data_IF_979904095444
#
_entry.id   IF_979904095444
#
_cell.length_a   1.000
_cell.length_b   1.000
_cell.length_c   1.000
_cell.angle_alpha   90.00
_cell.angle_beta   90.00
_cell.angle_gamma   90.00
#
_symmetry.space_group_name_H-M   'P 1'
#
loop_
_entity.id
_entity.type
_entity.pdbx_description
1 polymer ?
#
# COMPACT_ATOMS: atom_id res chain seq x y z
N UNK A 1 11.91 -1.83 -26.68
CA UNK A 1 10.93 -3.34 -26.56
C UNK A 1 10.12 -2.67 -25.02
N UNK A 2 8.82 -3.17 -25.69
CA UNK A 2 7.70 -3.13 -25.10
C UNK A 2 7.46 -4.50 -24.16
N UNK A 3 8.05 -4.44 -22.89
CA UNK A 3 7.84 -5.78 -21.95
C UNK A 3 6.57 -6.33 -22.53
N UNK A 4 6.26 -7.67 -22.46
CA UNK A 4 5.27 -8.52 -22.85
C UNK A 4 4.45 -8.45 -21.06
N UNK A 5 2.74 -8.18 -21.22
CA UNK A 5 2.16 -7.84 -20.67
C UNK A 5 2.11 -9.28 -19.57
N UNK A 6 2.32 -8.74 -18.47
CA UNK A 6 2.15 -10.34 -16.90
C UNK A 6 0.40 -10.58 -17.24
N UNK A 7 0.22 -12.52 -17.35
CA UNK A 7 -0.74 -12.64 -17.50
C UNK A 7 -0.57 -13.48 -16.09
N UNK A 8 -1.53 -13.69 -15.38
CA UNK A 8 -2.28 -14.30 -14.08
C UNK A 8 -3.53 -15.23 -14.50
N UNK A 9 -3.57 -16.01 -13.18
CA UNK A 9 -4.36 -17.14 -13.44
C UNK A 9 -5.90 -16.54 -12.55
N UNK A 10 -7.12 -17.45 -12.99
CA UNK A 10 -8.19 -16.31 -13.01
C UNK A 10 -8.47 -16.74 -12.07
N UNK A 11 -8.15 -17.28 -11.07
CA UNK A 11 -8.07 -16.99 -9.24
C UNK A 11 -7.47 -15.84 -8.93
N UNK A 12 -6.14 -15.55 -8.77
CA UNK A 12 -5.66 -14.01 -8.68
C UNK A 12 -6.24 -12.96 -9.17
N UNK A 13 -6.72 -13.43 -10.36
CA UNK A 13 -7.60 -12.13 -11.19
C UNK A 13 -8.84 -11.49 -10.20
N UNK A 14 -9.45 -13.19 -9.81
CA UNK A 14 -10.57 -12.74 -8.56
C UNK A 14 -10.55 -11.71 -7.40
N UNK A 15 -9.44 -12.26 -6.97
CA UNK A 15 -8.27 -11.55 -5.81
C UNK A 15 -8.16 -9.97 -6.06
N UNK A 16 -7.36 -9.93 -7.26
CA UNK A 16 -7.24 -8.63 -7.49
C UNK A 16 -8.05 -7.31 -8.41
N UNK A 17 -9.31 -8.08 -8.68
CA UNK A 17 -10.99 -7.34 -9.14
C UNK A 17 -12.11 -7.29 -7.54
N UNK A 18 -11.49 -8.15 -6.80
CA UNK A 18 -12.23 -8.66 -5.82
C UNK A 18 -12.03 -8.10 -4.15
N UNK A 19 -11.12 -7.19 -3.98
CA UNK A 19 -10.87 -7.29 -2.44
C UNK A 19 -10.88 -5.27 -1.99
N UNK A 20 -11.35 -5.53 -0.77
CA UNK A 20 -11.73 -4.00 -0.32
C UNK A 20 -10.66 -3.36 0.19
N UNK A 21 -9.50 -4.10 0.31
CA UNK A 21 -8.54 -3.41 0.95
C UNK A 21 -6.95 -4.10 0.99
N UNK A 22 -6.31 -3.51 0.33
CA UNK A 22 -4.45 -3.92 0.34
C UNK A 22 -4.09 -3.14 1.14
N UNK A 23 -2.63 -3.51 1.40
CA UNK A 23 -1.48 -2.98 1.42
C UNK A 23 -0.98 -2.41 0.35
N UNK A 24 -0.43 -1.41 0.24
CA UNK A 24 0.54 -0.71 -0.91
C UNK A 24 1.69 -0.61 -0.20
N UNK A 25 2.74 -1.14 -0.75
CA UNK A 25 4.40 -0.75 -0.45
C UNK A 25 5.37 -0.23 -1.26
N UNK A 26 5.68 0.62 -0.83
CA UNK A 26 7.11 1.51 -1.80
C UNK A 26 8.15 1.82 -0.98
N UNK A 27 9.15 2.26 -1.94
CA UNK A 27 10.70 2.29 -1.42
C UNK A 27 10.86 3.75 -0.63
N UNK A 28 11.66 3.95 0.29
CA UNK A 28 11.92 5.17 0.77
C UNK A 28 13.07 5.64 0.32
N UNK A 29 13.74 6.59 0.30
CA UNK A 29 15.13 7.48 0.06
C UNK A 29 16.22 6.60 0.65
N UNK A 30 15.81 6.42 2.32
CA UNK A 30 16.92 5.48 2.99
C UNK A 30 16.88 4.18 2.64
N UNK A 31 16.62 3.41 1.95
CA UNK A 31 16.54 1.97 1.20
C UNK A 31 15.55 1.23 2.29
N UNK A 32 14.88 1.28 3.12
CA UNK A 32 13.52 0.94 3.21
C UNK A 32 12.47 0.40 2.61
N UNK A 33 11.29 -0.02 3.06
CA UNK A 33 10.08 0.01 2.86
C UNK A 33 9.12 0.94 3.07
N UNK A 34 8.01 1.79 2.85
CA UNK A 34 6.64 2.13 3.80
C UNK A 34 5.27 0.79 3.26
N UNK A 35 4.71 0.76 4.14
CA UNK A 35 3.29 0.13 3.71
C UNK A 35 2.17 1.07 4.62
N UNK A 36 1.58 0.76 3.67
CA UNK A 36 -0.44 1.74 4.15
C UNK A 36 -1.03 1.07 3.26
N UNK A 37 -2.20 0.74 3.67
CA UNK A 37 -3.41 0.39 3.47
C UNK A 37 -4.17 1.10 2.77
N UNK A 38 -5.14 1.09 1.73
CA UNK A 38 -5.27 1.51 0.08
C UNK A 38 -6.55 0.42 -0.29
N UNK A 39 -7.54 1.61 -0.88
CA UNK A 39 -8.68 -0.19 -1.38
C UNK A 39 -7.92 0.35 -2.98
N UNK A 40 -8.03 -1.09 -3.62
CA UNK A 40 -7.94 -0.91 -5.00
C UNK A 40 -9.01 -0.48 -5.90
N UNK A 41 -10.24 -0.77 -5.36
CA UNK A 41 -11.85 -0.50 -6.32
C UNK A 41 -11.81 -1.93 -7.64
N UNK A 42 -10.51 -2.51 -7.49
CA UNK A 42 -10.69 -3.76 -8.30
C UNK A 42 -10.49 -3.16 -9.86
N UNK A 43 -9.50 -1.92 -9.89
CA UNK A 43 -8.97 -1.48 -10.48
C UNK A 43 -7.64 -2.31 -11.71
N UNK A 44 -8.28 -3.20 -12.22
CA UNK A 44 -7.60 -4.04 -13.10
C UNK A 44 -7.58 -4.06 -14.46
N UNK A 45 -6.76 -3.80 -15.52
CA UNK A 45 -6.76 -4.30 -16.77
C UNK A 45 -5.71 -5.39 -16.78
N UNK A 46 -6.37 -6.67 -17.07
CA UNK A 46 -5.85 -7.95 -16.91
C UNK A 46 -5.02 -7.82 -18.16
N UNK A 47 -5.69 -7.74 -19.76
CA UNK A 47 -4.98 -7.64 -21.16
C UNK A 47 -3.61 -6.77 -21.09
N UNK A 48 -3.66 -5.89 -20.44
CA UNK A 48 -2.50 -4.83 -19.87
C UNK A 48 -1.06 -5.53 -19.36
N UNK A 49 -2.06 -6.24 -18.51
CA UNK A 49 -0.73 -6.81 -17.04
C UNK A 49 -0.71 -5.11 -15.98
N UNK A 50 -1.48 -4.80 -16.05
CA UNK A 50 -1.95 -4.13 -15.07
C UNK A 50 -2.80 -3.60 -13.77
N UNK A 51 -2.43 -3.48 -13.17
CA UNK A 51 -3.44 -3.03 -11.59
C UNK A 51 -3.27 -1.71 -11.07
N UNK A 52 -4.36 -1.21 -10.21
CA UNK A 52 -4.24 0.54 -9.73
C UNK A 52 -4.82 0.68 -8.68
N UNK A 53 -4.47 1.96 -8.14
CA UNK A 53 -5.13 2.22 -6.91
C UNK A 53 -5.16 3.62 -7.19
N UNK A 54 -6.48 4.37 -6.45
CA UNK A 54 -6.87 6.20 -6.34
C UNK A 54 -5.92 6.81 -4.86
N UNK A 55 -5.87 7.64 -5.24
CA UNK A 55 -5.18 8.26 -3.92
C UNK A 55 -5.75 9.88 -4.34
N UNK A 56 -4.84 10.80 -3.23
CA UNK A 56 -5.35 12.32 -3.61
C UNK A 56 -4.08 13.26 -2.94
N UNK A 57 -4.12 14.18 -3.52
CA UNK A 57 -3.03 15.36 -3.03
C UNK A 57 -2.75 15.52 -1.63
N UNK A 58 -3.71 14.83 -0.64
CA UNK A 58 -3.53 15.10 0.61
C UNK A 58 -2.53 14.26 1.39
N UNK A 59 -2.22 13.33 0.51
CA UNK A 59 -1.08 12.26 0.61
C UNK A 59 0.41 12.43 -0.19
N UNK A 60 0.60 13.62 -0.47
CA UNK A 60 1.99 14.45 -0.97
C UNK A 60 3.36 13.49 -0.92
N UNK A 61 3.53 13.03 0.59
CA UNK A 61 4.72 12.19 0.22
C UNK A 61 4.62 10.54 0.16
N UNK A 62 3.81 9.98 -0.26
CA UNK A 62 3.65 8.87 -0.79
C UNK A 62 3.37 9.11 -2.05
N UNK A 63 2.70 10.07 -2.83
CA UNK A 63 2.95 10.52 -4.36
C UNK A 63 4.25 10.79 -4.51
N UNK A 64 5.12 11.79 -3.77
CA UNK A 64 6.57 12.38 -3.98
C UNK A 64 7.73 10.90 -4.28
N UNK A 65 7.67 9.97 -2.85
CA UNK A 65 8.27 8.55 -2.59
C UNK A 65 8.04 7.32 -4.19
N UNK A 66 6.43 7.69 -4.89
CA UNK A 66 6.32 6.51 -5.73
C UNK A 66 6.71 7.47 -6.77
N UNK A 67 6.94 8.82 -7.11
CA UNK A 67 7.24 9.30 -8.52
C UNK A 67 8.66 9.25 -8.59
N UNK A 68 9.84 9.55 -8.04
CA UNK A 68 11.20 8.89 -7.36
C UNK A 68 11.80 7.91 -7.55
N UNK A 69 10.74 6.42 -6.73
CA UNK A 69 11.32 5.47 -7.32
C UNK A 69 10.00 4.48 -7.53
N UNK A 70 9.62 4.27 -9.03
CA UNK A 70 8.66 3.94 -8.99
C UNK A 70 8.36 2.14 -8.67
N UNK A 71 9.30 1.37 -8.19
CA UNK A 71 8.94 -0.16 -7.36
C UNK A 71 7.86 0.23 -6.12
N UNK A 72 6.88 -0.81 -6.37
CA UNK A 72 5.95 -0.19 -5.74
C UNK A 72 5.64 -1.82 -5.54
N UNK A 73 4.94 -2.33 -4.57
CA UNK A 73 3.60 -3.97 -3.91
C UNK A 73 2.37 -3.41 -3.79
N UNK A 74 1.74 -4.51 -3.87
CA UNK A 74 0.29 -4.54 -3.53
C UNK A 74 -0.01 -5.92 -2.87
N UNK A 75 -0.35 -5.88 -1.31
CA UNK A 75 -0.35 -7.23 -0.76
C UNK A 75 -1.77 -7.39 -0.75
N UNK A 76 -2.32 -8.25 -1.36
CA UNK A 76 -3.78 -8.79 -1.53
C UNK A 76 -4.04 -9.99 0.02
N UNK A 77 -4.40 -8.98 1.29
CA UNK A 77 -4.04 -9.86 2.27
C UNK A 77 -5.29 -10.41 3.29
N UNK A 78 -6.49 -9.89 2.46
CA UNK A 78 -7.78 -9.65 3.35
C UNK A 78 -8.79 -9.72 2.64
N UNK A 79 -10.06 -11.18 2.83
CA UNK A 79 -11.17 -11.24 1.91
C UNK A 79 -12.46 -10.32 2.87
N UNK A 80 -12.32 -10.26 3.91
CA UNK A 80 -13.02 -9.55 4.61
C UNK A 80 -13.71 -8.13 4.07
N UNK A 81 -15.30 -7.95 3.71
CA UNK A 81 -15.98 -7.02 3.53
C UNK A 81 -15.87 -7.15 1.61
N UNK A 82 -14.92 -7.83 1.21
CA UNK A 82 -14.51 -7.67 -0.25
C UNK A 82 -15.64 -8.68 -1.12
N UNK A 83 -15.50 -8.91 -2.49
CA UNK A 83 -15.92 -9.87 -3.59
C UNK A 83 -15.38 -11.09 -3.77
N UNK A 84 -13.76 -11.03 -3.49
CA UNK A 84 -13.44 -12.31 -3.84
C UNK A 84 -13.25 -13.22 -2.55
N UNK A 85 -13.12 -14.58 -3.48
CA UNK A 85 -13.34 -15.88 -2.27
C UNK A 85 -12.51 -16.78 -2.30
N UNK A 86 -11.04 -16.67 -3.39
CA UNK A 86 -10.30 -17.70 -2.81
C UNK A 86 -9.33 -16.87 -1.30
N UNK A 87 -8.86 -18.05 -1.37
CA UNK A 87 -8.34 -17.52 0.31
C UNK A 87 -6.40 -17.35 -0.25
N UNK A 88 -5.93 -16.95 -1.20
CA UNK A 88 -5.47 -16.82 -1.78
C UNK A 88 -4.32 -15.69 -1.01
N UNK A 89 -2.93 -15.47 -0.52
CA UNK A 89 -2.00 -14.49 -0.34
C UNK A 89 -1.79 -14.11 -1.75
N UNK A 90 -1.84 -12.52 -2.39
CA UNK A 90 -1.29 -11.96 -3.53
C UNK A 90 -0.57 -11.56 -3.13
N UNK A 91 0.67 -11.34 -4.04
CA UNK A 91 1.82 -10.52 -3.56
C UNK A 91 2.37 -10.08 -5.20
N UNK A 92 1.61 -8.59 -5.64
CA UNK A 92 1.72 -8.29 -7.02
C UNK A 92 2.94 -6.83 -7.06
N UNK A 93 4.00 -6.83 -7.46
CA UNK A 93 5.00 -6.45 -7.54
C UNK A 93 4.89 -5.62 -8.69
N UNK A 94 5.47 -4.11 -9.29
CA UNK A 94 5.57 -3.75 -10.33
C UNK A 94 5.60 -2.19 -10.53
N UNK A 95 6.05 -1.74 -11.53
CA UNK A 95 6.60 -0.08 -12.10
C UNK A 95 5.33 0.64 -11.58
N UNK A 96 5.15 1.58 -10.59
CA UNK A 96 4.35 2.30 -10.71
C UNK A 96 4.09 3.52 -11.49
N UNK A 97 3.59 3.90 -12.37
CA UNK A 97 3.09 5.37 -13.14
C UNK A 97 1.64 5.99 -12.33
N UNK A 98 2.22 7.46 -11.95
CA UNK A 98 0.92 8.02 -11.93
C UNK A 98 0.97 9.60 -12.41
N UNK A 99 -0.48 9.16 -13.01
CA UNK A 99 -1.48 10.18 -13.75
C UNK A 99 -1.93 11.21 -12.65
N UNK A 100 -1.44 12.66 -12.42
CA UNK A 100 -2.20 13.67 -11.60
C UNK A 100 -2.98 14.31 -12.61
N UNK A 101 -3.80 13.94 -13.20
CA UNK A 101 -4.71 13.98 -14.78
C UNK A 101 -5.37 13.14 -15.05
N UNK A 102 -5.80 12.57 -14.45
CA UNK A 102 -6.90 11.09 -15.27
C UNK A 102 -7.90 11.92 -16.28
N UNK A 103 -8.68 11.08 -17.28
CA UNK A 103 -9.62 11.67 -18.40
C UNK A 103 -10.67 11.74 -17.33
N UNK A 104 -11.63 12.48 -17.99
CA UNK A 104 -12.97 12.47 -17.11
C UNK A 104 -13.74 11.19 -17.36
N UNK A 105 -13.33 10.15 -18.31
CA UNK A 105 -13.81 8.87 -18.32
C UNK A 105 -13.21 7.95 -17.59
N UNK A 106 -11.85 8.05 -17.08
CA UNK A 106 -11.20 7.43 -15.89
C UNK A 106 -11.68 7.63 -15.04
N UNK A 107 -12.34 8.85 -14.75
CA UNK A 107 -12.46 9.71 -13.37
C UNK A 107 -14.12 8.57 -12.91
N UNK A 108 -14.96 8.56 -14.16
CA UNK A 108 -16.35 8.07 -14.40
C UNK A 108 -16.19 6.67 -13.81
N UNK A 109 -15.59 6.11 -14.39
CA UNK A 109 -15.07 4.14 -13.98
C UNK A 109 -14.51 4.01 -13.25
N UNK A 110 -13.56 4.98 -11.86
CA UNK A 110 -13.19 5.16 -10.60
C UNK A 110 -14.71 5.60 -9.79
N UNK A 111 -15.27 5.97 -10.12
CA UNK A 111 -16.42 6.47 -9.46
C UNK A 111 -17.52 4.91 -9.34
N UNK A 112 -17.88 4.32 -10.16
CA UNK A 112 -18.87 3.14 -11.09
C UNK A 112 -17.72 2.30 -9.89
N UNK A 113 -16.69 2.03 -9.50
CA UNK A 113 -15.44 1.16 -8.82
C UNK A 113 -16.12 1.32 -7.21
N UNK A 114 -16.13 2.59 -7.44
CA UNK A 114 -16.42 3.09 -5.94
C UNK A 114 -17.77 3.12 -5.28
N UNK A 115 -18.24 3.12 -6.06
CA UNK A 115 -20.33 2.18 -5.88
C UNK A 115 -20.49 1.35 -5.41
N UNK A 116 -19.07 0.50 -6.51
CA UNK A 116 -19.81 -1.04 -6.33
C UNK A 116 -18.70 -1.37 -5.14
N UNK A 117 -17.65 -0.90 -4.15
CA UNK A 117 -17.19 -1.46 -3.38
C UNK A 117 -17.78 -0.97 -1.64
N UNK A 118 -18.19 0.91 -2.00
CA UNK A 118 -18.50 1.73 -0.77
C UNK A 118 -19.93 1.57 -0.90
N UNK A 119 -20.68 1.28 -1.75
CA UNK A 119 -22.04 1.63 -2.29
C UNK A 119 -22.45 3.07 -2.82
N UNK A 120 -23.42 3.22 -3.40
CA UNK A 120 -24.07 4.52 -3.56
C UNK A 120 -23.56 5.77 -2.78
N UNK A 121 -22.83 6.65 -3.55
CA UNK A 121 -22.16 8.16 -3.31
C UNK A 121 -23.55 8.76 -2.49
N UNK A 122 -23.28 9.76 -1.34
CA UNK A 122 -23.76 10.84 -1.12
C UNK A 122 -24.19 11.88 -2.10
N UNK A 123 -25.84 12.04 -2.60
CA UNK A 123 -25.94 13.29 -3.58
C UNK A 123 -26.81 14.18 -2.87
N UNK A 124 -27.01 15.32 -4.44
CA UNK A 124 -27.52 16.52 -3.93
C UNK A 124 -26.68 17.53 -4.13
N UNK A 125 -27.35 19.01 -4.01
CA UNK A 125 -26.41 19.62 -4.34
C UNK A 125 -25.60 20.43 -3.52
N UNK A 126 -25.77 19.97 -1.87
CA UNK A 126 -24.54 20.51 -0.91
C UNK A 126 -23.73 19.05 -1.09
N UNK A 127 -23.93 17.92 -1.04
CA UNK A 127 -22.90 17.08 -1.39
C UNK A 127 -22.28 17.29 -2.25
N UNK A 128 -22.82 17.49 -3.38
CA UNK A 128 -22.09 17.57 -4.98
C UNK A 128 -20.84 18.60 -4.70
N UNK A 129 -21.65 19.53 -3.99
CA UNK A 129 -20.40 20.96 -3.81
C UNK A 129 -19.03 19.95 -2.94
N UNK A 130 -19.55 19.37 -1.60
CA UNK A 130 -18.91 19.32 -0.88
C UNK A 130 -17.48 18.30 -1.64
N UNK A 131 -18.11 17.69 -2.04
CA UNK A 131 -17.58 15.99 -2.37
C UNK A 131 -16.77 16.34 -4.19
N UNK A 132 -16.73 17.67 -4.58
CA UNK A 132 -16.40 17.68 -5.75
C UNK A 132 -14.86 17.46 -5.76
N UNK A 133 -13.85 17.88 -4.84
CA UNK A 133 -12.47 17.93 -4.68
C UNK A 133 -12.57 16.33 -4.64
N UNK A 134 -13.03 15.75 -3.80
CA UNK A 134 -12.82 14.41 -3.12
C UNK A 134 -12.90 13.25 -4.72
N UNK A 135 -13.77 13.25 -5.64
CA UNK A 135 -14.51 12.89 -6.58
C UNK A 135 -13.38 13.17 -7.87
N UNK A 136 -13.44 14.45 -7.90
CA UNK A 136 -12.64 14.93 -9.22
C UNK A 136 -10.76 15.23 -9.44
N UNK A 137 -10.15 15.41 -8.01
CA UNK A 137 -9.16 15.39 -7.74
C UNK A 137 -8.22 14.36 -7.44
N UNK A 138 -8.28 13.36 -7.90
CA UNK A 138 -8.17 12.04 -7.75
C UNK A 138 -6.82 11.88 -8.58
N UNK A 139 -5.31 10.85 -7.76
CA UNK A 139 -4.86 11.44 -8.89
C UNK A 139 -4.39 9.43 -8.95
N UNK A 140 -4.56 9.05 -10.11
CA UNK A 140 -4.67 7.70 -10.39
C UNK A 140 -2.87 7.04 -10.62
N UNK A 141 -3.09 5.69 -10.10
CA UNK A 141 -1.51 4.82 -9.81
C UNK A 141 -1.92 3.90 -10.56
N UNK A 142 -0.71 3.59 -11.72
CA UNK A 142 -1.00 2.20 -12.58
C UNK A 142 0.17 1.95 -12.31
N UNK A 143 0.07 0.42 -12.08
CA UNK A 143 1.22 -0.38 -11.73
C UNK A 143 0.86 -1.56 -12.81
N UNK A 144 2.37 -1.03 -13.74
CA UNK A 144 2.54 -2.46 -14.51
C UNK A 144 3.29 -3.71 -14.19
N UNK A 145 2.41 -4.81 -13.49
CA UNK A 145 2.79 -6.08 -13.06
C UNK A 145 4.37 -6.53 -13.36
N UNK A 146 5.21 -6.91 -12.54
CA UNK A 146 6.00 -7.39 -13.03
C UNK A 146 6.48 -9.11 -12.66
N UNK A 147 6.08 -8.93 -11.59
CA UNK A 147 5.84 -10.38 -10.97
C UNK A 147 4.69 -10.35 -10.37
N UNK A 148 4.19 -11.46 -9.51
CA UNK A 148 3.10 -11.82 -8.82
C UNK A 148 3.51 -13.36 -8.37
N UNK A 149 3.36 -13.40 -7.02
CA UNK A 149 4.07 -14.07 -5.80
C UNK A 149 2.28 -14.48 -5.07
N UNK A 150 1.88 -15.37 -5.39
CA UNK A 150 0.78 -16.20 -4.94
C UNK A 150 0.69 -17.28 -3.69
N UNK A 151 0.46 -16.91 -2.69
CA UNK A 151 0.57 -18.35 -2.00
C UNK A 151 -1.28 -18.72 -1.59
N UNK A 152 -1.68 -19.96 -0.83
CA UNK A 152 -2.53 -20.84 -1.06
C UNK A 152 -3.37 -20.47 0.35
N UNK A 153 -2.82 -20.06 1.06
CA UNK A 153 -3.74 -19.12 2.51
C UNK A 153 -3.39 -17.64 2.45
N UNK A 154 -3.84 -16.96 3.54
CA UNK A 154 -3.43 -15.37 3.34
C UNK A 154 -2.35 -15.17 4.48
N UNK A 155 -1.86 -16.35 4.74
CA UNK A 155 -1.06 -16.75 6.08
C UNK A 155 0.54 -16.49 5.29
N UNK A 156 0.61 -16.53 4.32
CA UNK A 156 1.31 -17.00 3.13
C UNK A 156 2.26 -17.82 3.95
N UNK A 157 1.83 -19.36 3.98
CA UNK A 157 2.68 -20.61 4.45
C UNK A 157 3.00 -21.21 2.90
N UNK A 158 4.45 -21.84 2.92
CA UNK A 158 4.72 -22.69 1.98
C UNK A 158 5.24 -21.89 0.95
N UNK A 159 5.93 -22.41 -0.34
CA UNK A 159 6.64 -22.03 -1.35
C UNK A 159 5.52 -21.10 -1.94
N UNK A 160 5.88 -20.25 -2.81
CA UNK A 160 4.88 -19.41 -3.79
C UNK A 160 4.64 -19.91 -5.08
N UNK A 161 3.71 -19.32 -5.30
CA UNK A 161 3.89 -19.58 -6.87
C UNK A 161 4.20 -18.79 -7.67
N UNK A 162 4.96 -18.09 -8.54
CA UNK A 162 5.30 -17.19 -8.82
C UNK A 162 5.34 -16.99 -10.54
N UNK A 163 4.42 -15.92 -10.94
CA UNK A 163 4.05 -15.44 -11.83
C UNK A 163 5.51 -14.56 -12.27
N UNK A 164 5.86 -14.68 -13.43
CA UNK A 164 7.18 -13.66 -14.14
C UNK A 164 8.28 -14.29 -13.96
N UNK A 165 9.50 -12.88 -13.34
CA UNK A 165 10.75 -13.37 -13.46
C UNK A 165 10.52 -13.98 -12.13
N UNK A 166 11.82 -14.73 -11.72
CA UNK A 166 12.28 -15.65 -10.26
C UNK A 166 12.01 -14.69 -9.20
N UNK A 167 11.71 -15.24 -7.96
CA UNK A 167 11.31 -14.61 -6.21
C UNK A 167 13.25 -14.47 -6.44
N UNK A 168 13.65 -13.06 -6.15
CA UNK A 168 14.73 -13.18 -5.89
C UNK A 168 15.34 -13.80 -4.63
N UNK A 169 16.39 -13.76 -4.44
CA UNK A 169 17.44 -14.20 -3.03
C UNK A 169 16.71 -13.38 -1.99
N UNK A 170 17.54 -13.84 -1.09
CA UNK A 170 17.43 -12.86 0.08
C UNK A 170 18.38 -11.54 0.20
N UNK A 171 17.93 -10.13 0.25
CA UNK A 171 18.78 -9.01 0.04
C UNK A 171 19.76 -8.91 1.20
N UNK A 172 20.81 -8.69 0.69
CA UNK A 172 21.74 -8.16 1.78
C UNK A 172 21.12 -7.85 3.06
N UNK A 173 22.30 -7.51 3.92
CA UNK A 173 22.09 -6.94 5.06
C UNK A 173 22.48 -5.37 5.21
N UNK A 174 21.63 -4.79 5.72
CA UNK A 174 21.67 -2.75 5.56
C UNK A 174 22.60 -2.98 6.70
N UNK A 175 23.55 -1.50 6.32
CA UNK A 175 24.11 -1.04 7.44
C UNK A 175 23.20 -0.66 8.58
N UNK A 176 23.68 -0.56 9.99
CA UNK A 176 23.01 -0.37 10.79
C UNK A 176 22.69 1.47 10.92
N UNK A 177 21.90 2.24 11.00
CA UNK A 177 21.19 4.07 11.09
C UNK A 177 22.74 4.61 12.68
N UNK A 178 23.34 5.75 11.81
CA UNK A 178 24.34 6.25 13.08
C UNK A 178 23.61 6.30 13.65
N UNK A 179 22.27 6.42 13.86
CA UNK A 179 21.70 7.33 15.35
C UNK A 179 21.29 5.52 16.22
N UNK A 180 21.82 4.57 15.72
CA UNK A 180 21.31 3.20 16.31
C UNK A 180 20.06 2.85 15.83
N UNK A 181 20.02 1.24 16.39
CA UNK A 181 18.69 0.60 15.43
C UNK A 181 17.93 0.22 16.68
N UNK A 182 17.86 1.05 18.15
CA UNK A 182 16.61 0.81 19.06
C UNK A 182 15.73 1.50 18.58
N UNK A 183 14.25 1.22 19.30
CA UNK A 183 12.97 2.24 19.45
C UNK A 183 13.17 3.53 19.73
N UNK A 184 12.80 4.26 18.93
CA UNK A 184 12.94 5.86 19.21
C UNK A 184 11.09 6.71 19.08
N UNK A 185 10.26 5.69 20.18
CA UNK A 185 8.47 6.07 19.80
C UNK A 185 8.16 5.11 21.07
N UNK A 186 7.52 5.60 21.54
CA UNK A 186 6.89 4.92 23.21
C UNK A 186 6.38 3.78 23.02
N UNK A 187 6.91 2.23 22.49
CA UNK A 187 6.83 1.05 22.12
C UNK A 187 5.26 0.29 22.75
N UNK A 188 5.06 0.67 24.45
CA UNK A 188 4.13 0.33 25.50
C UNK A 188 3.20 1.17 25.10
N UNK A 189 2.99 2.38 24.82
CA UNK A 189 1.87 3.07 24.58
C UNK A 189 1.15 2.60 22.91
N UNK A 190 2.54 2.56 21.91
CA UNK A 190 1.58 2.21 20.96
C UNK A 190 1.26 0.76 20.33
N UNK A 191 1.69 -0.08 21.24
CA UNK A 191 1.35 -1.38 21.70
C UNK A 191 -0.42 -1.52 22.10
N UNK A 192 -1.20 -0.99 22.95
CA UNK A 192 -2.23 -0.64 22.88
C UNK A 192 -3.25 -0.19 22.10
N UNK A 193 -2.35 0.69 20.92
CA UNK A 193 -3.24 0.95 19.97
C UNK A 193 -3.39 0.08 18.60
N UNK A 194 -1.93 -0.71 18.36
CA UNK A 194 -2.05 -1.66 17.53
C UNK A 194 -2.70 -3.44 17.99
N UNK A 195 -3.06 -3.61 19.12
CA UNK A 195 -3.66 -4.32 19.75
C UNK A 195 -4.94 -4.46 19.22
N UNK A 196 -5.74 -3.93 18.82
CA UNK A 196 -7.29 -3.98 18.53
C UNK A 196 -7.30 -4.16 16.94
N UNK A 197 -5.85 -3.81 16.20
CA UNK A 197 -5.80 -3.81 14.10
C UNK A 197 -5.20 -5.21 14.11
N UNK A 198 -6.25 -6.21 13.40
CA UNK A 198 -5.74 -7.47 13.60
C UNK A 198 -4.51 -7.77 12.75
N UNK A 199 -5.23 -7.03 11.09
CA UNK A 199 -4.21 -7.04 10.09
C UNK A 199 -3.07 -6.63 10.27
N UNK A 200 -1.85 -7.35 9.83
CA UNK A 200 -0.22 -6.72 9.98
C UNK A 200 0.80 -7.42 9.25
N UNK A 201 1.06 -6.08 8.97
CA UNK A 201 1.77 -6.35 7.65
C UNK A 201 3.63 -6.01 7.95
N UNK A 202 4.52 -6.50 7.10
CA UNK A 202 5.91 -5.88 7.61
C UNK A 202 6.67 -6.07 5.58
N UNK A 203 6.84 -4.99 5.85
CA UNK A 203 7.47 -4.48 4.47
C UNK A 203 9.06 -3.86 4.45
N UNK A 204 9.49 -4.55 3.73
CA UNK A 204 11.10 -4.40 3.23
C UNK A 204 11.66 -4.41 2.04
N UNK A 205 12.62 -3.77 1.73
CA UNK A 205 13.03 -3.63 -0.11
C UNK A 205 13.88 -4.94 -0.19
N UNK A 206 13.18 -5.67 -1.33
CA UNK A 206 14.23 -6.79 -1.88
C UNK A 206 15.49 -6.99 -2.78
N UNK A 207 16.06 -7.60 -2.71
CA UNK A 207 17.35 -7.45 -3.39
C UNK A 207 17.35 -6.74 -4.90
N UNK A 208 16.47 -7.31 -5.76
CA UNK A 208 16.04 -6.41 -6.82
C UNK A 208 15.54 -5.05 -6.58
N UNK A 209 15.24 -4.67 -5.60
CA UNK A 209 14.96 -3.41 -5.25
C UNK A 209 13.22 -3.25 -5.01
N UNK A 210 12.02 -3.89 -5.44
CA UNK A 210 10.99 -4.31 -5.17
C UNK A 210 10.21 -4.35 -3.58
N UNK A 211 9.56 -3.51 -3.28
CA UNK A 211 9.01 -3.75 -1.84
C UNK A 211 8.79 -5.03 -1.99
N UNK A 212 8.93 -6.29 -0.40
CA UNK A 212 8.31 -7.57 0.00
C UNK A 212 7.50 -6.82 0.95
N UNK A 213 6.36 -7.35 1.18
CA UNK A 213 5.59 -7.43 2.11
C UNK A 213 4.76 -8.58 2.63
N UNK A 214 4.95 -8.98 4.02
CA UNK A 214 4.92 -10.22 4.60
C UNK A 214 3.77 -10.06 5.62
N UNK A 215 2.74 -11.48 5.81
CA UNK A 215 1.55 -11.18 6.81
C UNK A 215 2.76 -11.56 8.28
N UNK A 216 2.48 -10.73 9.52
CA UNK A 216 3.45 -11.17 10.61
C UNK A 216 2.35 -11.04 11.77
N UNK A 217 2.96 -11.55 12.59
CA UNK A 217 2.11 -11.62 14.29
C UNK A 217 2.81 -10.84 14.95
N UNK A 218 2.14 -10.19 16.08
CA UNK A 218 3.13 -9.14 17.04
C UNK A 218 2.74 -10.28 18.11
N UNK A 219 4.04 -11.30 18.58
CA UNK A 219 3.71 -11.75 19.70
C UNK A 219 4.30 -11.21 20.92
N UNK A 220 4.70 -10.60 20.75
CA UNK A 220 5.69 -9.94 22.28
C UNK A 220 6.13 -8.58 21.57
N UNK A 221 6.47 -7.58 23.12
CA UNK A 221 6.60 -6.55 23.22
C UNK A 221 7.85 -6.49 24.07
N UNK A 222 8.76 -5.69 24.09
CA UNK A 222 9.93 -4.94 25.41
C UNK A 222 10.23 -3.52 25.02
N UNK A 223 11.43 -3.48 25.74
CA UNK A 223 12.15 -2.49 25.39
C UNK A 223 13.33 -1.94 24.13
N UNK A 224 12.93 -3.30 23.48
CA UNK A 224 13.98 -3.44 22.46
C UNK A 224 13.30 -3.43 20.84
N UNK A 225 11.80 -3.40 21.06
CA UNK A 225 10.40 -3.16 20.34
C UNK A 225 9.14 -4.21 20.11
N UNK A 226 8.93 -4.69 18.52
CA UNK A 226 8.05 -5.82 18.78
C UNK A 226 8.80 -7.05 18.61
N UNK A 227 8.30 -8.23 19.23
CA UNK A 227 8.59 -9.04 18.54
C UNK A 227 7.96 -10.07 17.62
N UNK A 228 8.04 -10.39 16.46
CA UNK A 228 7.12 -10.56 15.40
C UNK A 228 7.40 -12.26 14.73
N UNK A 229 6.44 -12.95 14.58
CA UNK A 229 6.69 -13.79 13.49
C UNK A 229 5.99 -13.91 12.03
N UNK A 230 6.41 -14.55 11.78
CA UNK A 230 5.94 -14.67 10.41
C UNK A 230 6.38 -16.35 9.79
N UNK A 231 5.92 -16.03 8.92
CA UNK A 231 5.96 -17.53 7.83
C UNK A 231 7.22 -17.64 7.86
N UNK A 232 8.25 -19.42 7.64
CA UNK A 232 9.43 -20.00 7.12
C UNK A 232 9.33 -19.22 5.30
N UNK A 233 10.80 -18.82 5.70
CA UNK A 233 10.93 -18.15 4.12
C UNK A 233 11.05 -16.70 3.85
N UNK A 234 10.38 -15.97 4.72
CA UNK A 234 9.69 -14.48 4.32
C UNK A 234 10.78 -13.75 4.93
N UNK A 235 11.07 -13.85 6.20
CA UNK A 235 12.04 -12.73 6.94
C UNK A 235 13.59 -13.32 6.14
N UNK A 236 14.16 -12.12 5.67
CA UNK A 236 15.59 -11.85 5.45
C UNK A 236 16.20 -11.90 6.46
N UNK A 237 17.57 -13.29 6.52
CA UNK A 237 18.63 -12.81 7.42
C UNK A 237 18.99 -10.86 7.73
N UNK A 238 19.96 -11.24 9.04
CA UNK A 238 20.76 -10.09 9.48
C UNK A 238 19.69 -8.72 9.53
N UNK A 239 19.85 -7.16 9.78
CA UNK A 239 19.71 -6.02 9.58
C UNK A 239 19.05 -5.13 8.83
N UNK A 240 17.60 -4.41 8.54
CA UNK A 240 17.50 -3.37 7.56
C UNK A 240 16.48 -2.43 8.28
N UNK A 241 16.26 -1.63 7.30
CA UNK A 241 15.03 -0.80 7.07
C UNK A 241 13.75 -1.43 6.74
N UNK A 242 12.65 -1.42 7.72
CA UNK A 242 11.42 -1.57 7.05
C UNK A 242 10.46 -0.78 7.75
N UNK A 243 9.01 -1.57 6.81
CA UNK A 243 7.94 -0.35 7.87
C UNK A 243 7.11 -1.41 8.45
N UNK A 244 6.13 -1.39 9.01
CA UNK A 244 4.89 -2.11 9.68
C UNK A 244 4.16 -1.43 9.83
N UNK A 245 2.55 -2.06 9.21
CA UNK A 245 1.57 -1.79 9.10
C UNK A 245 0.41 -2.33 10.45
N UNK A 246 0.19 -2.00 11.16
CA UNK A 246 -1.14 -2.44 11.71
C UNK A 246 -2.92 -1.78 11.13
N UNK A 247 -3.40 -2.30 10.62
CA UNK A 247 -5.38 -1.69 10.26
C UNK A 247 -6.18 -2.89 10.59
N UNK A 248 -7.54 -2.20 10.55
CA UNK A 248 -9.06 -2.91 10.48
C UNK A 248 -9.43 -1.72 9.67
N UNK A 249 -10.25 -2.57 9.28
CA UNK A 249 -11.54 -1.77 8.44
C UNK A 249 -13.31 -2.43 8.63
N UNK A 250 -13.63 -2.12 8.41
CA UNK A 250 -15.75 -2.33 8.17
C UNK A 250 -15.97 -2.32 6.77
N UNK A 251 -17.47 -2.96 6.64
CA UNK A 251 -17.64 -2.78 5.40
C UNK A 251 -17.75 -1.87 4.92
N UNK A 252 -17.59 -1.77 3.42
CA UNK A 252 -17.84 -0.46 2.70
C UNK A 252 -16.56 0.34 2.91
N UNK A 253 -15.20 -0.36 3.52
CA UNK A 253 -14.13 0.73 4.55
C UNK A 253 -14.50 1.71 5.45
N UNK A 254 -15.16 1.17 6.06
CA UNK A 254 -16.31 2.48 7.37
C UNK A 254 -14.92 2.36 8.27
N UNK A 255 -14.94 3.42 8.91
CA UNK A 255 -13.91 3.00 10.39
C UNK A 255 -12.54 2.91 10.17
N UNK A 256 -12.09 2.91 8.95
CA UNK A 256 -10.50 2.19 8.51
C UNK A 256 -9.82 3.27 9.65
N UNK A 257 -8.91 2.38 10.12
CA UNK A 257 -7.97 2.54 11.10
C UNK A 257 -6.51 1.92 10.79
N UNK A 258 -5.32 2.65 10.98
CA UNK A 258 -4.38 2.11 10.87
C UNK A 258 -3.15 2.99 10.85
N UNK A 259 -2.01 2.10 11.39
CA UNK A 259 -0.68 2.70 12.16
C UNK A 259 0.15 1.90 11.37
N UNK A 260 0.78 2.92 10.55
CA UNK A 260 2.13 3.07 9.66
C UNK A 260 3.33 3.40 10.63
N UNK A 261 4.34 2.22 10.35
CA UNK A 261 5.84 2.39 11.25
C UNK A 261 6.69 2.78 9.95
N UNK A 262 8.10 2.94 10.27
CA UNK A 262 9.32 3.03 9.77
C UNK A 262 10.02 2.42 11.15
N UNK A 263 11.24 1.49 10.40
CA UNK A 263 12.28 1.68 11.80
C UNK A 263 13.20 0.69 11.44
N UNK A 264 13.58 -0.51 12.28
CA UNK A 264 14.83 -1.23 11.32
C UNK A 264 13.80 -2.88 12.22
N UNK A 265 13.84 -3.89 11.29
CA UNK A 265 14.10 -5.20 11.65
C UNK A 265 15.62 -5.98 11.66
N UNK A 266 15.34 -6.64 12.71
CA UNK A 266 16.07 -7.77 12.71
C UNK A 266 16.02 -9.19 12.73
N UNK A 267 16.35 -9.83 12.07
CA UNK A 267 15.94 -11.27 12.18
C UNK A 267 16.21 -12.14 13.14
N UNK A 268 16.12 -13.07 13.51
CA UNK A 268 16.36 -13.67 15.05
C UNK A 268 16.05 -15.27 14.01
N UNK A 269 15.77 -15.29 13.35
CA UNK A 269 15.72 -17.20 12.83
C UNK A 269 14.62 -16.76 11.39
N UNK A 270 14.42 -17.86 10.81
CA UNK A 270 13.65 -17.81 9.39
C UNK A 270 12.05 -17.19 9.76
N UNK A 271 11.62 -17.31 10.77
CA UNK A 271 10.24 -17.64 11.54
C UNK A 271 10.03 -16.29 12.43
N UNK A 272 11.66 -15.56 12.94
CA UNK A 272 11.07 -14.80 14.26
C UNK A 272 11.94 -13.14 13.89
N UNK A 273 11.19 -12.27 14.25
CA UNK A 273 12.48 -11.20 14.24
C UNK A 273 11.87 -9.86 15.12
N UNK A 274 12.33 -9.33 15.57
CA UNK A 274 12.23 -8.02 16.14
C UNK A 274 12.40 -6.10 15.65
N UNK A 275 11.06 -5.90 15.67
CA UNK A 275 11.20 -4.82 14.91
C UNK A 275 11.65 -3.47 15.93
N UNK A 276 12.34 -3.11 15.82
CA UNK A 276 12.39 -1.32 16.54
C UNK A 276 11.87 0.08 15.81
N UNK A 277 10.57 0.35 16.45
CA UNK A 277 10.00 1.34 15.68
C UNK A 277 10.74 3.19 15.75
N UNK A 278 11.01 3.33 14.64
CA UNK A 278 11.64 4.28 14.72
C UNK A 278 10.48 5.77 14.30
N UNK A 279 9.46 5.65 13.86
CA UNK A 279 8.10 6.62 13.64
C UNK A 279 7.51 5.82 13.60
N UNK A 280 6.13 6.56 14.01
CA UNK A 280 4.68 5.70 13.70
C UNK A 280 3.63 7.27 13.26
N UNK A 281 2.44 6.80 12.84
CA UNK A 281 1.77 7.19 11.73
C UNK A 281 0.22 6.88 12.12
N UNK A 282 -0.32 7.40 12.42
CA UNK A 282 -1.92 7.06 12.74
C UNK A 282 -3.07 7.79 11.97
N UNK A 283 -3.77 6.90 11.20
CA UNK A 283 -5.10 7.24 10.62
C UNK A 283 -6.36 6.37 11.11
N UNK A 284 -7.11 7.52 11.63
CA UNK A 284 -8.38 6.78 12.42
C UNK A 284 -9.38 7.67 11.18
N UNK A 285 -10.42 6.74 10.15
CA UNK A 285 -11.84 6.79 9.77
C UNK A 285 -12.66 7.31 10.84
N UNK A 286 -13.97 7.99 10.45
CA UNK A 286 -15.17 8.14 11.24
C UNK A 286 -15.35 6.51 11.17
N UNK A 287 -16.26 5.95 12.27
CA UNK A 287 -17.20 4.95 11.69
C UNK A 287 -18.66 4.98 11.48
N UNK A 288 -18.95 6.29 11.40
CA UNK A 288 -20.44 7.03 10.77
C UNK A 288 -20.18 6.86 8.97
N UNK A 289 -20.40 6.46 7.84
CA UNK A 289 -20.48 6.90 6.72
C UNK A 289 -20.93 8.07 6.32
N UNK A 290 -21.50 8.95 6.56
CA UNK A 290 -21.91 10.17 6.73
C UNK A 290 -20.94 11.38 7.32
N UNK A 291 -19.89 10.94 8.08
CA UNK A 291 -19.15 11.61 8.89
C UNK A 291 -17.74 11.31 8.10
N UNK A 292 -18.03 10.00 8.06
CA UNK A 292 -17.00 9.97 6.85
C UNK A 292 -16.32 10.43 5.73
N UNK A 293 -17.78 10.66 4.97
CA UNK A 293 -17.93 11.32 3.71
C UNK A 293 -17.88 12.81 3.58
N UNK A 294 -18.02 13.59 4.82
CA UNK A 294 -18.55 14.90 5.35
C UNK A 294 -16.53 14.96 5.81
N UNK A 295 -15.82 14.15 5.92
CA UNK A 295 -14.32 14.56 6.54
C UNK A 295 -13.80 14.39 5.34
N UNK A 296 -13.87 13.37 4.42
CA UNK A 296 -13.44 13.38 3.04
C UNK A 296 -13.19 14.32 2.29
N UNK A 297 -14.57 14.76 2.44
CA UNK A 297 -14.33 15.97 1.53
C UNK A 297 -13.72 17.36 1.95
N UNK A 298 -13.96 17.46 3.06
CA UNK A 298 -12.88 18.55 3.81
C UNK A 298 -11.27 18.60 3.71
N UNK A 299 -11.18 17.18 3.52
CA UNK A 299 -9.55 16.90 3.35
C UNK A 299 -9.20 16.57 2.35
N UNK A 300 -9.84 16.74 1.79
CA UNK A 300 -9.70 16.75 0.06
C UNK A 300 -9.83 18.02 -0.84
N UNK A 301 -10.21 18.80 0.00
CA UNK A 301 -10.58 20.10 -0.41
C UNK A 301 -8.83 21.26 0.12
N UNK A 302 -8.87 20.52 1.50
CA UNK A 302 -7.90 21.02 2.36
C UNK A 302 -6.25 20.57 1.67
N UNK A 303 -6.49 19.42 1.42
CA UNK A 303 -5.21 19.12 0.70
C UNK A 303 -4.91 19.57 -0.70
N UNK A 304 -6.13 20.06 -1.39
CA UNK A 304 -5.90 20.63 -3.05
C UNK A 304 -5.40 21.76 -2.79
N UNK A 305 -6.01 22.52 -1.38
CA UNK A 305 -5.66 24.31 -1.55
C UNK A 305 -3.90 24.25 -1.13
N UNK A 306 -4.03 23.24 0.31
CA UNK A 306 -2.48 23.32 0.25
C UNK A 306 -1.27 22.66 -0.77
N UNK A 307 -2.22 22.17 -1.49
CA UNK A 307 -1.09 21.68 -2.45
C UNK A 307 -0.72 22.84 -3.50
N UNK A 308 -1.79 23.86 -3.79
CA UNK A 308 -1.43 24.95 -4.89
C UNK A 308 -0.80 25.70 -4.08
N UNK A 309 -1.33 26.24 -2.25
CA UNK A 309 -0.54 27.12 -1.79
C UNK A 309 1.06 26.61 -1.85
N UNK A 310 2.03 25.58 -1.24
CA UNK A 310 3.17 25.47 -1.44
C UNK A 310 3.56 25.15 -2.13
N UNK A 311 3.32 24.78 -3.80
CA UNK A 311 3.84 24.76 -4.29
C UNK A 311 4.00 23.12 -4.58
N UNK A 312 3.52 22.32 -3.78
CA UNK A 312 3.61 21.13 -3.65
C UNK A 312 3.43 20.14 -4.95
N UNK A 313 2.04 20.60 -5.60
CA UNK A 313 1.48 20.09 -6.73
C UNK A 313 1.96 20.20 -8.17
N UNK A 314 2.81 21.35 -7.51
CA UNK A 314 3.80 21.73 -9.15
C UNK A 314 4.37 20.93 -9.25
N UNK A 315 5.45 20.96 -7.97
CA UNK A 315 6.24 19.96 -8.32
C UNK A 315 6.28 18.50 -8.02
N UNK A 316 4.63 17.62 -7.39
CA UNK A 316 4.14 16.60 -8.12
C UNK A 316 4.18 16.48 -9.34
N UNK A 317 3.28 16.95 -10.48
CA UNK A 317 3.06 17.11 -11.68
C UNK A 317 4.45 16.79 -12.54
N UNK A 318 5.68 18.21 -11.99
CA UNK A 318 6.91 18.34 -12.63
C UNK A 318 7.62 16.71 -13.00
N UNK A 319 7.40 16.12 -11.17
CA UNK A 319 8.23 14.70 -11.05
C UNK A 319 7.38 13.57 -12.46
N UNK A 320 5.98 13.91 -11.84
CA UNK A 320 5.27 12.66 -13.18
C UNK A 320 5.46 12.99 -14.49
N UNK A 321 5.85 14.27 -14.82
CA UNK A 321 5.70 14.52 -16.28
C UNK A 321 7.20 13.67 -16.58
N UNK A 322 8.19 13.27 -15.44
CA UNK A 322 9.12 13.14 -16.14
C UNK A 322 9.56 11.14 -15.93
N UNK A 323 8.63 10.69 -15.56
CA UNK A 323 8.12 9.35 -15.78
C UNK A 323 7.95 8.66 -17.18
N UNK A 324 7.12 9.69 -18.14
CA UNK A 324 6.82 9.31 -19.50
C UNK A 324 5.65 9.09 -19.40
N UNK A 325 4.98 8.62 -20.50
CA UNK A 325 3.77 7.68 -20.88
C UNK A 325 3.72 6.23 -20.52
N UNK A 326 2.77 5.86 -19.64
CA UNK A 326 2.43 4.35 -19.96
C UNK A 326 3.30 4.13 -20.97
N UNK A 327 3.84 2.84 -20.86
CA UNK A 327 4.51 2.24 -22.35
C UNK A 327 5.78 2.75 -23.28
N UNK A 328 6.34 3.93 -22.64
CA UNK A 328 7.36 4.83 -23.32
C UNK A 328 8.80 5.09 -21.88
N UNK A 329 9.16 3.60 -21.58
CA UNK A 329 10.92 3.81 -21.07
C UNK A 329 11.45 3.04 -22.44
N UNK A 330 11.84 3.96 -23.02
CA UNK A 330 12.99 3.15 -23.57
C UNK A 330 14.29 3.00 -22.46
N UNK A 331 14.90 1.79 -22.98
CA UNK A 331 15.65 1.11 -21.81
C UNK A 331 16.89 1.76 -21.95
#
# INVERSE_FOLDING_TARGET
>A
MTATPLHWSDTAHEVLSGDLNVAVAYVTPAGGAVVVSVSPLGLTDRAAGRIGFTTSLGFPRKLERILRDPRVALAYHTREHGFARPEDYVLAQGDAVVDMRPSPQRLDDVLDASDRFFGPGKSGRAWDWLLHEYRRARVYVDIDVRRMATWPDLAAYGPPEVTGPAWPDAPAEQRAPENGTAPRVDVARLSRKIDPLPYRLLAYRGADGYPVVVPVEIVGRDHTGFRLLSPPGLLPPGGRRAGLLAHSFRPQNVGLAMMTFTGWLTARSETEACYAPHTSTALAAPPNRTVQALGNGILAKHGVWRAGRDGTGERLRTLAGQQGPLGRRES
#
